data_IF_816959326562
#
_entry.id   IF_816959326562
#
_cell.length_a   1.000
_cell.length_b   1.000
_cell.length_c   1.000
_cell.angle_alpha   90.00
_cell.angle_beta   90.00
_cell.angle_gamma   90.00
#
_symmetry.space_group_name_H-M   'P 1'
#
loop_
_entity.id
_entity.type
_entity.pdbx_description
1 polymer ?
#
# COMPACT_ATOMS: atom_id res chain seq x y z
N UNK A 1 20.91 -8.04 -41.88
CA UNK A 1 21.02 -9.40 -41.23
C UNK A 1 20.69 -10.75 -42.50
N UNK A 2 21.95 -11.61 -42.07
CA UNK A 2 21.48 -12.98 -43.37
C UNK A 2 21.63 -14.11 -42.62
N UNK A 3 20.60 -14.86 -42.56
CA UNK A 3 20.14 -16.22 -41.79
C UNK A 3 20.82 -17.09 -42.71
N UNK A 4 22.00 -18.40 -42.67
CA UNK A 4 21.90 -19.50 -43.37
C UNK A 4 21.01 -20.71 -42.66
N UNK A 5 19.80 -21.30 -43.77
CA UNK A 5 18.64 -22.54 -42.82
C UNK A 5 18.58 -23.16 -44.12
N UNK A 6 18.08 -24.27 -43.49
CA UNK A 6 17.73 -25.63 -44.59
C UNK A 6 16.93 -25.14 -45.75
N UNK A 7 16.02 -25.89 -47.16
CA UNK A 7 15.45 -25.88 -47.59
C UNK A 7 14.07 -26.21 -47.26
N UNK A 8 14.13 -27.20 -46.28
CA UNK A 8 12.85 -27.56 -45.72
C UNK A 8 12.96 -27.63 -44.84
N UNK A 9 13.11 -26.51 -43.84
CA UNK A 9 12.78 -25.66 -42.45
C UNK A 9 11.87 -25.14 -42.34
N UNK A 10 11.31 -25.15 -41.06
CA UNK A 10 9.95 -24.54 -41.26
C UNK A 10 9.90 -22.69 -40.22
N UNK A 11 9.07 -22.15 -40.83
CA UNK A 11 8.99 -20.87 -40.49
C UNK A 11 9.33 -20.70 -38.97
N UNK A 12 8.85 -21.71 -38.47
CA UNK A 12 9.17 -21.58 -36.34
C UNK A 12 10.57 -21.91 -36.49
N UNK A 13 11.41 -22.77 -37.56
CA UNK A 13 12.82 -22.87 -37.08
C UNK A 13 13.54 -21.28 -37.54
N UNK A 14 13.32 -21.13 -38.59
CA UNK A 14 13.60 -19.47 -38.87
C UNK A 14 13.59 -18.67 -37.69
N UNK A 15 12.21 -17.97 -37.08
CA UNK A 15 12.03 -17.80 -36.12
C UNK A 15 13.17 -17.82 -34.51
N UNK A 16 13.39 -19.33 -34.51
CA UNK A 16 14.34 -19.47 -33.51
C UNK A 16 15.25 -19.39 -33.86
N UNK A 17 16.14 -19.13 -35.11
CA UNK A 17 17.31 -18.75 -35.80
C UNK A 17 17.47 -17.45 -35.44
N UNK A 18 16.42 -16.35 -35.67
CA UNK A 18 16.75 -14.98 -35.77
C UNK A 18 16.33 -14.87 -34.21
N UNK A 19 15.70 -15.13 -33.25
CA UNK A 19 15.40 -14.93 -31.72
C UNK A 19 16.89 -14.07 -30.82
N UNK A 20 18.26 -15.18 -31.36
CA UNK A 20 19.38 -14.53 -31.10
C UNK A 20 20.06 -12.82 -31.68
N UNK A 21 19.13 -12.75 -32.72
CA UNK A 21 19.92 -11.58 -33.93
C UNK A 21 18.85 -10.56 -33.67
N UNK A 22 17.65 -10.67 -33.31
CA UNK A 22 16.74 -9.70 -33.15
C UNK A 22 16.24 -9.55 -31.49
N UNK A 23 16.26 -10.06 -31.21
CA UNK A 23 16.07 -9.97 -29.33
C UNK A 23 14.74 -10.43 -29.09
N UNK A 24 13.99 -10.83 -30.17
CA UNK A 24 12.82 -11.18 -30.07
C UNK A 24 12.38 -12.76 -29.90
N UNK A 25 11.50 -13.11 -29.09
CA UNK A 25 11.15 -14.57 -28.80
C UNK A 25 10.26 -15.16 -30.00
N UNK A 26 10.31 -16.32 -30.10
CA UNK A 26 9.59 -17.11 -31.94
C UNK A 26 8.44 -16.96 -31.71
N UNK A 27 7.91 -16.54 -30.42
CA UNK A 27 6.44 -16.39 -30.51
C UNK A 27 6.03 -14.94 -30.95
N UNK A 28 7.19 -13.91 -30.55
CA UNK A 28 7.06 -12.56 -30.41
C UNK A 28 7.18 -12.30 -32.17
N UNK A 29 7.67 -12.78 -33.04
CA UNK A 29 8.21 -12.55 -34.26
C UNK A 29 6.92 -12.73 -35.05
N UNK A 30 7.22 -11.89 -36.61
CA UNK A 30 6.28 -11.57 -37.12
C UNK A 30 6.96 -11.64 -38.40
N UNK A 31 6.64 -12.87 -39.33
CA UNK A 31 7.71 -13.12 -40.38
C UNK A 31 6.33 -13.10 -42.15
N UNK A 32 6.94 -12.54 -42.63
CA UNK A 32 6.04 -12.08 -44.23
C UNK A 32 6.86 -12.32 -45.09
N UNK A 33 6.33 -12.63 -46.28
CA UNK A 33 7.09 -13.19 -47.34
C UNK A 33 5.94 -12.73 -48.44
N UNK A 34 6.40 -11.56 -49.68
CA UNK A 34 5.60 -11.58 -50.38
C UNK A 34 4.35 -10.75 -50.15
N UNK A 35 4.23 -9.98 -49.25
CA UNK A 35 3.47 -9.78 -48.46
C UNK A 35 1.90 -10.32 -47.58
N UNK A 36 2.69 -11.63 -47.37
CA UNK A 36 1.67 -13.00 -46.77
C UNK A 36 2.41 -13.08 -45.53
N UNK A 37 1.84 -12.95 -44.28
CA UNK A 37 2.20 -13.47 -42.71
C UNK A 37 2.57 -15.41 -42.96
N UNK A 38 3.70 -15.68 -42.29
CA UNK A 38 4.14 -17.03 -42.33
C UNK A 38 3.50 -17.48 -40.88
N UNK A 39 2.77 -18.93 -41.01
CA UNK A 39 2.53 -19.79 -39.70
C UNK A 39 3.71 -20.41 -39.49
N UNK A 40 4.22 -20.68 -38.26
CA UNK A 40 5.14 -21.72 -37.95
C UNK A 40 5.37 -23.06 -38.58
N UNK A 41 4.07 -23.34 -38.78
CA UNK A 41 4.04 -24.62 -39.35
C UNK A 41 4.39 -24.91 -40.82
N UNK A 42 4.71 -23.85 -41.62
CA UNK A 42 5.13 -23.59 -42.86
C UNK A 42 6.50 -23.66 -43.33
N UNK A 43 6.84 -24.74 -44.04
CA UNK A 43 8.18 -24.69 -44.69
C UNK A 43 8.46 -23.86 -45.47
N UNK A 44 9.79 -23.40 -45.52
CA UNK A 44 10.28 -22.49 -46.11
C UNK A 44 9.86 -22.74 -47.85
N UNK A 45 10.73 -23.60 -48.70
CA UNK A 45 10.71 -24.31 -50.02
C UNK A 45 8.97 -24.15 -50.31
N UNK A 46 7.72 -24.65 -49.83
CA UNK A 46 6.77 -24.41 -49.72
C UNK A 46 6.05 -23.09 -50.43
N UNK A 47 6.42 -22.38 -49.95
CA UNK A 47 6.33 -20.87 -50.33
C UNK A 47 7.25 -20.07 -51.40
N UNK A 48 8.55 -20.87 -51.89
CA UNK A 48 8.82 -20.46 -52.89
C UNK A 48 10.02 -19.63 -52.31
N UNK A 49 10.29 -19.93 -51.47
CA UNK A 49 12.08 -19.07 -50.77
C UNK A 49 12.93 -19.85 -51.18
N UNK A 50 14.06 -19.07 -51.38
CA UNK A 50 14.87 -19.63 -52.37
C UNK A 50 16.28 -19.05 -51.35
N UNK A 51 17.69 -19.17 -52.44
CA UNK A 51 18.98 -18.68 -52.05
C UNK A 51 18.54 -17.23 -52.47
N UNK A 52 19.32 -16.00 -51.35
CA UNK A 52 19.29 -15.00 -50.91
C UNK A 52 17.58 -14.67 -50.94
N UNK A 53 16.79 -14.95 -50.69
CA UNK A 53 15.08 -14.42 -50.76
C UNK A 53 15.47 -13.79 -49.80
N UNK A 54 14.80 -12.23 -49.88
CA UNK A 54 14.61 -11.31 -48.48
C UNK A 54 13.09 -11.70 -47.80
N UNK A 55 13.03 -11.93 -46.45
CA UNK A 55 12.18 -11.93 -45.60
C UNK A 55 11.68 -10.52 -44.98
N UNK A 56 10.74 -10.37 -44.23
CA UNK A 56 10.30 -9.20 -44.13
C UNK A 56 9.94 -9.65 -42.37
N UNK A 57 10.61 -9.56 -41.21
CA UNK A 57 10.90 -9.97 -39.96
C UNK A 57 10.65 -8.55 -39.25
N UNK A 58 9.24 -8.78 -38.34
CA UNK A 58 8.91 -7.47 -37.95
C UNK A 58 8.11 -7.84 -35.88
N UNK A 59 8.30 -7.27 -35.17
CA UNK A 59 7.38 -7.88 -34.20
C UNK A 59 6.13 -7.89 -34.24
N UNK A 60 5.19 -8.83 -33.74
CA UNK A 60 3.91 -9.40 -33.57
C UNK A 60 3.05 -7.77 -33.22
N UNK A 61 2.13 -7.48 -33.28
CA UNK A 61 1.16 -6.46 -32.14
C UNK A 61 0.46 -7.49 -31.28
N UNK A 62 0.13 -8.12 -31.37
CA UNK A 62 -0.40 -8.88 -30.28
C UNK A 62 0.67 -9.10 -29.16
N UNK A 63 2.02 -9.63 -29.82
CA UNK A 63 3.23 -9.27 -28.54
C UNK A 63 3.45 -8.02 -27.52
N UNK A 64 3.24 -6.90 -28.64
CA UNK A 64 3.60 -5.69 -28.04
C UNK A 64 1.90 -5.37 -27.19
N UNK A 65 0.85 -5.70 -27.31
CA UNK A 65 0.02 -5.34 -26.32
C UNK A 65 -0.19 -6.11 -25.30
N UNK A 66 0.48 -7.50 -25.64
CA UNK A 66 0.41 -7.93 -24.37
C UNK A 66 1.14 -7.74 -23.65
N UNK A 67 2.51 -7.42 -24.00
CA UNK A 67 3.33 -6.88 -23.02
C UNK A 67 2.94 -5.74 -22.56
N UNK A 68 2.48 -4.42 -22.81
CA UNK A 68 2.13 -3.26 -22.59
C UNK A 68 0.86 -3.79 -21.29
N UNK A 69 -0.01 -4.29 -22.06
CA UNK A 69 -0.93 -4.78 -20.85
C UNK A 69 -0.68 -5.51 -19.17
N UNK A 70 0.51 -6.35 -19.77
CA UNK A 70 1.07 -6.71 -18.32
C UNK A 70 2.17 -5.64 -17.72
N UNK A 71 2.91 -4.77 -18.49
CA UNK A 71 3.54 -3.78 -17.38
C UNK A 71 2.48 -3.01 -16.71
N UNK A 72 1.55 -2.48 -17.30
CA UNK A 72 0.51 -1.91 -16.51
C UNK A 72 -0.11 -2.29 -15.31
N UNK A 73 -0.24 -3.85 -15.44
CA UNK A 73 -0.71 -4.44 -14.28
C UNK A 73 0.39 -4.39 -13.32
N UNK A 74 1.42 -5.04 -13.50
CA UNK A 74 3.05 -4.63 -12.90
C UNK A 74 2.95 -3.55 -11.83
N UNK A 75 2.66 -2.30 -13.07
CA UNK A 75 3.29 -1.10 -12.25
C UNK A 75 1.94 -0.78 -11.29
N UNK A 76 0.80 -1.12 -11.69
CA UNK A 76 -0.20 -1.06 -10.33
C UNK A 76 -0.06 -1.77 -9.18
N UNK A 77 0.33 -3.12 -9.41
CA UNK A 77 0.72 -3.98 -8.54
C UNK A 77 1.86 -3.75 -7.88
N UNK A 78 2.76 -3.09 -8.34
CA UNK A 78 3.79 -2.45 -7.17
C UNK A 78 3.30 -1.29 -7.08
N UNK A 79 2.64 -0.44 -7.14
CA UNK A 79 1.77 0.98 -7.20
C UNK A 79 0.98 0.89 -6.12
N UNK A 80 0.28 -0.36 -5.27
CA UNK A 80 -0.42 -0.54 -4.26
C UNK A 80 0.21 -0.94 -3.37
N UNK A 81 1.20 -2.10 -3.65
CA UNK A 81 2.44 -2.39 -2.52
C UNK A 81 2.84 -1.86 -1.92
N UNK A 82 3.35 -0.17 -2.41
CA UNK A 82 4.14 0.72 -1.80
C UNK A 82 3.80 1.67 -1.18
N UNK A 83 1.85 1.99 -1.40
CA UNK A 83 1.14 2.25 -0.71
C UNK A 83 0.87 1.30 0.59
N UNK A 84 0.57 0.20 0.55
CA UNK A 84 -0.31 -0.46 1.70
C UNK A 84 1.55 -0.39 2.24
N UNK A 85 2.71 -0.64 2.07
CA UNK A 85 3.62 -0.94 2.88
C UNK A 85 4.11 0.57 3.79
N UNK A 86 3.85 1.57 3.21
CA UNK A 86 3.93 3.34 3.87
C UNK A 86 2.90 3.09 4.72
N UNK A 87 1.61 2.80 4.84
CA UNK A 87 0.44 2.23 5.54
C UNK A 87 0.95 1.88 6.70
N UNK A 88 1.43 0.60 6.45
CA UNK A 88 1.99 -0.43 7.60
C UNK A 88 3.20 0.11 8.15
N UNK A 89 4.20 1.40 7.86
CA UNK A 89 4.97 2.01 8.84
C UNK A 89 4.32 2.88 9.69
N UNK A 90 3.31 3.20 9.18
CA UNK A 90 2.80 4.48 9.90
C UNK A 90 1.47 3.94 11.01
N UNK A 91 0.94 2.39 10.84
CA UNK A 91 0.51 1.69 11.75
C UNK A 91 1.20 1.15 12.44
N UNK A 92 2.42 0.63 12.55
CA UNK A 92 3.55 0.15 13.29
C UNK A 92 3.93 1.14 14.58
N UNK A 93 3.83 2.34 13.88
CA UNK A 93 4.65 3.56 14.81
C UNK A 93 3.09 3.56 15.87
N UNK A 94 2.02 4.08 15.22
CA UNK A 94 0.75 4.14 15.87
C UNK A 94 0.35 2.81 16.91
N UNK A 95 0.86 1.75 16.58
CA UNK A 95 0.50 0.60 17.33
C UNK A 95 1.53 0.58 18.89
N UNK A 96 3.07 0.65 18.43
CA UNK A 96 3.82 1.39 19.13
C UNK A 96 3.01 2.39 20.31
N UNK A 97 2.67 3.48 20.19
CA UNK A 97 1.80 4.45 20.65
C UNK A 97 0.79 3.69 21.81
N UNK A 98 0.11 2.69 20.64
CA UNK A 98 -1.12 1.70 21.69
C UNK A 98 -0.33 1.47 22.83
N UNK A 99 0.71 0.55 22.60
CA UNK A 99 1.20 -0.25 23.77
C UNK A 99 1.89 0.55 24.58
N UNK A 100 2.76 1.75 24.15
CA UNK A 100 2.96 2.61 25.55
C UNK A 100 1.57 3.35 26.33
N UNK A 101 0.42 3.66 25.81
CA UNK A 101 -0.48 4.05 26.67
C UNK A 101 -1.04 2.98 27.84
N UNK A 102 -1.10 1.84 27.28
CA UNK A 102 -1.58 0.23 27.67
C UNK A 102 -1.08 0.13 28.99
N UNK A 103 0.42 0.22 28.70
CA UNK A 103 1.57 0.32 29.64
C UNK A 103 0.98 0.72 31.18
N UNK A 104 1.25 2.09 30.47
CA UNK A 104 0.65 3.56 31.50
C UNK A 104 -0.39 3.18 32.59
N UNK A 105 -1.74 2.81 30.95
CA UNK A 105 -3.21 2.89 31.89
C UNK A 105 -3.39 1.48 33.08
N UNK A 106 -2.39 -0.26 32.55
CA UNK A 106 -2.38 -0.91 33.46
C UNK A 106 -1.45 -0.39 34.53
N UNK A 107 -0.41 0.68 34.73
CA UNK A 107 0.33 0.84 35.14
C UNK A 107 -0.83 2.13 36.93
N UNK A 108 -1.86 2.62 36.21
CA UNK A 108 -2.84 3.19 37.09
C UNK A 108 -2.22 4.52 36.82
N UNK A 109 -1.50 5.20 35.59
CA UNK A 109 -1.36 6.66 35.51
C UNK A 109 -1.80 6.59 34.12
N UNK A 110 -2.85 8.20 34.88
CA UNK A 110 -4.00 8.94 33.73
C UNK A 110 -3.35 9.36 32.54
N UNK A 111 -3.92 9.16 31.06
CA UNK A 111 -3.50 9.76 30.32
C UNK A 111 -4.82 10.52 29.77
N UNK A 112 -4.20 11.48 28.86
CA UNK A 112 -5.10 12.59 28.51
C UNK A 112 -5.74 12.18 27.34
N UNK A 113 -7.01 12.10 27.52
CA UNK A 113 -8.35 11.57 26.50
C UNK A 113 -8.01 12.57 25.02
N UNK A 114 -7.73 13.60 24.93
CA UNK A 114 -6.96 13.69 23.51
C UNK A 114 -6.37 13.06 22.56
N UNK A 115 -5.15 11.98 23.76
CA UNK A 115 -4.03 11.50 22.94
C UNK A 115 -4.67 10.16 22.65
N UNK A 116 -5.70 9.63 23.32
CA UNK A 116 -6.52 8.42 22.99
C UNK A 116 -7.41 8.51 21.96
N UNK A 117 -8.15 9.64 22.07
CA UNK A 117 -8.64 10.02 20.28
C UNK A 117 -8.34 10.22 19.34
N UNK A 118 -6.99 11.25 19.68
CA UNK A 118 -6.03 11.10 18.04
C UNK A 118 -5.65 10.35 17.78
N UNK A 119 -5.25 9.02 18.49
CA UNK A 119 -4.79 8.10 18.01
C UNK A 119 -5.91 7.54 17.29
N UNK A 120 -7.02 6.84 17.66
CA UNK A 120 -8.25 6.25 17.25
C UNK A 120 -8.39 7.05 15.65
N UNK A 121 -8.84 8.32 15.92
CA UNK A 121 -8.34 9.08 14.59
C UNK A 121 -7.88 8.84 13.37
N UNK A 122 -6.42 8.91 13.98
CA UNK A 122 -5.34 8.40 12.77
C UNK A 122 -5.55 6.98 12.37
N UNK A 123 -5.65 5.96 13.38
CA UNK A 123 -5.73 4.72 12.82
C UNK A 123 -7.27 4.81 11.50
N UNK A 124 -8.11 5.50 12.27
CA UNK A 124 -9.24 5.69 11.07
C UNK A 124 -9.07 5.86 10.34
N UNK A 125 -8.16 6.78 9.30
CA UNK A 125 -7.36 7.31 8.78
C UNK A 125 -7.06 6.40 7.60
N UNK A 126 -6.22 5.95 8.20
CA UNK A 126 -5.53 4.88 7.45
C UNK A 126 -6.46 3.35 7.25
N UNK A 127 -7.31 3.31 7.81
CA UNK A 127 -8.60 2.07 7.54
C UNK A 127 -9.20 2.83 5.93
N UNK A 128 -9.61 3.94 6.47
CA UNK A 128 -10.28 5.05 4.93
C UNK A 128 -8.89 4.69 4.01
N UNK A 129 -7.42 5.21 3.71
CA UNK A 129 -6.73 4.97 2.90
C UNK A 129 -6.69 3.49 2.49
N UNK A 130 -6.62 2.56 3.18
CA UNK A 130 -6.40 1.09 3.08
C UNK A 130 -7.63 0.75 2.19
N UNK A 131 -8.52 1.02 2.44
CA UNK A 131 -9.93 0.94 2.05
C UNK A 131 -10.04 1.48 -0.03
N UNK A 132 -9.40 2.32 0.07
CA UNK A 132 -9.03 3.31 -1.09
C UNK A 132 -8.33 2.76 -1.83
N UNK A 133 -7.07 1.75 -1.70
CA UNK A 133 -6.46 1.22 -2.48
C UNK A 133 -6.96 -0.11 -3.48
N UNK A 134 -6.78 -0.38 -4.99
CA UNK A 134 -6.91 -1.00 -5.73
C UNK A 134 -6.32 -2.14 -5.08
N UNK A 135 -7.65 -3.46 -5.21
CA UNK A 135 -6.59 -4.58 -4.69
C UNK A 135 -6.88 -5.33 -5.82
N UNK A 136 -5.61 -5.99 -6.27
CA UNK A 136 -5.57 -7.35 -6.62
C UNK A 136 -5.73 -8.14 -6.21
N UNK A 137 -5.78 -9.62 -6.42
CA UNK A 137 -5.53 -10.93 -6.10
C UNK A 137 -4.38 -11.14 -5.36
N UNK A 138 -3.11 -10.52 -5.86
CA UNK A 138 -1.43 -10.39 -5.49
C UNK A 138 -1.28 -9.40 -4.30
N UNK A 139 -2.60 -8.26 -3.99
CA UNK A 139 -2.12 -7.71 -3.14
C UNK A 139 -3.19 -7.48 -2.10
N UNK A 140 -4.36 -8.31 -2.08
CA UNK A 140 -5.47 -8.47 -0.84
C UNK A 140 -5.16 -9.20 0.46
N UNK A 141 -4.07 -10.25 0.31
CA UNK A 141 -3.71 -10.58 1.75
C UNK A 141 -2.99 -9.38 2.41
N UNK A 142 -2.57 -8.68 1.67
CA UNK A 142 -1.31 -7.41 3.11
C UNK A 142 -2.26 -6.83 3.63
N UNK A 143 -3.43 -6.19 2.28
CA UNK A 143 -4.38 -4.73 2.52
C UNK A 143 -5.05 -5.46 3.63
N UNK A 144 -5.59 -6.85 3.90
CA UNK A 144 -6.59 -7.68 5.01
C UNK A 144 -5.57 -7.66 6.12
N UNK A 145 -4.48 -7.70 6.01
CA UNK A 145 -3.32 -7.58 7.48
C UNK A 145 -3.36 -6.30 8.17
N UNK A 146 -3.01 -5.64 7.21
CA UNK A 146 -3.16 -4.15 7.58
C UNK A 146 -4.38 -3.57 8.56
N UNK A 147 -5.65 -3.93 7.43
CA UNK A 147 -6.82 -3.58 8.13
C UNK A 147 -6.94 -4.22 9.20
N UNK A 148 -7.14 -5.85 9.60
CA UNK A 148 -6.92 -6.07 10.91
C UNK A 148 -6.20 -5.59 11.82
N UNK A 149 -4.67 -4.98 11.51
CA UNK A 149 -4.11 -4.21 12.48
C UNK A 149 -4.47 -3.29 13.19
N UNK A 150 -5.09 -2.26 11.94
CA UNK A 150 -5.39 -1.14 12.28
C UNK A 150 -6.99 -1.21 12.80
N UNK A 151 -7.82 -2.45 12.90
CA UNK A 151 -8.90 -2.69 13.74
C UNK A 151 -8.85 -3.12 15.34
N UNK A 152 -7.85 -3.52 15.07
CA UNK A 152 -6.95 -4.30 16.67
C UNK A 152 -6.59 -3.35 17.71
N UNK A 153 -6.02 -2.24 16.99
CA UNK A 153 -5.53 -1.13 17.46
C UNK A 153 -6.70 -0.32 18.27
N UNK A 154 -8.03 -0.22 17.33
CA UNK A 154 -8.53 0.57 17.77
C UNK A 154 -9.48 0.19 18.74
N UNK A 155 -9.87 -1.22 18.89
CA UNK A 155 -10.42 -1.97 19.48
C UNK A 155 -9.82 -1.95 20.99
N UNK A 156 -8.38 -1.99 21.08
CA UNK A 156 -7.60 -1.88 22.30
C UNK A 156 -7.66 -0.75 22.70
N UNK A 157 -7.52 0.69 22.04
CA UNK A 157 -7.90 1.98 22.39
C UNK A 157 -9.04 2.74 23.32
N UNK A 158 -10.15 1.86 22.48
CA UNK A 158 -11.60 1.69 23.51
C UNK A 158 -11.37 1.19 24.41
N UNK A 159 -11.19 0.35 24.71
CA UNK A 159 -11.08 -0.71 25.84
C UNK A 159 -10.23 0.27 27.04
N UNK A 160 -9.09 1.32 26.39
CA UNK A 160 -8.54 2.01 27.45
C UNK A 160 -8.99 2.91 27.77
N UNK A 161 -10.45 3.93 26.60
CA UNK A 161 -10.76 4.59 26.86
C UNK A 161 -11.55 4.83 28.02
N UNK A 162 -11.92 4.01 28.09
CA UNK A 162 -13.30 2.82 28.98
C UNK A 162 -12.56 3.14 30.34
N UNK A 163 -10.96 2.39 30.22
CA UNK A 163 -10.23 1.95 31.65
C UNK A 163 -9.65 3.55 32.26
N UNK A 164 -9.27 4.33 31.57
CA UNK A 164 -8.71 5.47 31.51
C UNK A 164 -9.52 6.29 32.52
N UNK A 165 -10.71 6.60 31.91
CA UNK A 165 -11.99 7.18 32.40
C UNK A 165 -11.93 6.75 33.73
N UNK A 166 -11.92 5.75 34.35
CA UNK A 166 -11.84 4.89 35.55
C UNK A 166 -10.92 5.75 36.43
N UNK A 167 -9.56 5.99 36.44
CA UNK A 167 -8.74 5.99 36.75
C UNK A 167 -8.90 7.71 37.78
N UNK A 168 -8.98 7.55 39.04
CA UNK A 168 -9.14 8.91 40.01
C UNK A 168 -7.75 9.62 39.53
N UNK A 169 -8.21 11.28 39.17
CA UNK A 169 -7.42 11.87 39.28
C UNK A 169 -6.95 12.38 40.54
N UNK A 170 -6.05 12.14 40.79
CA UNK A 170 -5.49 12.55 42.27
C UNK A 170 -5.45 14.37 43.01
N UNK A 171 -6.69 14.22 42.93
CA UNK A 171 -7.13 15.73 43.35
C UNK A 171 -5.79 16.32 44.53
N UNK A 172 -4.85 17.08 44.43
CA UNK A 172 -3.98 17.94 45.65
C UNK A 172 -5.13 18.76 46.06
N UNK A 173 -5.74 18.42 46.91
CA UNK A 173 -6.45 19.35 47.57
C UNK A 173 -5.21 19.88 48.64
N UNK A 174 -4.97 21.21 47.64
CA UNK A 174 -4.37 22.28 49.07
C UNK A 174 -5.76 22.93 49.75
N UNK A 175 -5.81 22.29 50.82
CA UNK A 175 -6.78 22.97 51.89
C UNK A 175 -6.29 24.16 52.28
N UNK A 176 -6.46 25.38 51.95
CA UNK A 176 -6.38 26.12 52.51
C UNK A 176 -7.13 26.87 53.80
N UNK A 177 -6.32 26.80 54.60
CA UNK A 177 -6.71 26.92 56.02
C UNK A 177 -6.65 28.72 56.06
N UNK A 178 -8.37 29.48 56.24
CA UNK A 178 -8.66 30.51 56.64
C UNK A 178 -8.38 31.22 57.29
N UNK A 179 -7.05 31.40 58.25
CA UNK A 179 -7.12 31.90 59.56
C UNK A 179 -7.77 33.04 59.83
N UNK A 180 -9.07 33.57 59.88
CA UNK A 180 -9.73 34.63 60.01
C UNK A 180 -9.85 34.53 61.54
N UNK A 181 -9.20 35.33 62.26
CA UNK A 181 -8.98 36.05 63.65
C UNK A 181 -8.82 37.24 63.78
N UNK A 182 -9.92 37.89 63.39
CA UNK A 182 -9.59 39.24 63.89
C UNK A 182 -11.56 39.50 64.83
N UNK A 183 -11.64 40.23 65.98
CA UNK A 183 -12.86 40.47 66.52
C UNK A 183 -13.53 41.43 66.07
N UNK A 184 -14.79 41.97 66.01
CA UNK A 184 -15.84 42.85 65.56
C UNK A 184 -15.70 44.22 66.25
N UNK A 185 -14.70 45.35 65.57
CA UNK A 185 -15.19 46.53 66.18
C UNK A 185 -16.28 47.22 65.75
N UNK A 186 -16.46 47.26 66.88
CA UNK A 186 -18.33 48.34 67.22
C UNK A 186 -17.89 49.66 66.94
N UNK A 187 -18.17 50.01 65.94
CA UNK A 187 -18.04 51.69 65.68
C UNK A 187 -19.66 52.07 65.72
N UNK A 188 -19.87 53.05 67.54
CA UNK A 188 -20.88 53.32 68.28
C UNK A 188 -21.15 54.84 67.44
N UNK A 189 -21.96 55.38 66.67
CA UNK A 189 -21.83 56.57 66.32
C UNK A 189 -23.25 57.10 67.07
N UNK A 190 -22.72 58.12 67.84
CA UNK A 190 -23.29 59.08 68.69
C UNK A 190 -23.47 60.31 67.85
N UNK A 191 -25.13 60.65 68.02
CA UNK A 191 -25.58 61.99 66.94
C UNK A 191 -25.51 63.06 68.39
N UNK A 192 -24.75 64.21 67.97
CA UNK A 192 -24.58 65.68 68.77
C UNK A 192 -25.71 66.97 68.31
N UNK A 193 -26.58 67.24 68.42
CA UNK A 193 -27.80 68.33 67.91
C UNK A 193 -27.11 69.60 67.56
#
# INVERSE_FOLDING_TARGET
>A
MTVSQQSKSTTGELKKALAPRTGLQPSEQLVTYKGRERKNSEFLDRFGVKNKSKLVVSEDPASLERRYIERQRNARIQNANRAIGAIALEVDKLADQVTSIEKSVSGGSKVAEVQITTLIELLMRHAVKLESIPADADTSSQKNLQAKRVQKCVEALDVLKVSNARLQTVLVTTKWETFDNSPPVTTKWEIFD
#
